data_IF_838588831136
#
_entry.id   IF_838588831136
#
_cell.length_a   1.000
_cell.length_b   1.000
_cell.length_c   1.000
_cell.angle_alpha   90.00
_cell.angle_beta   90.00
_cell.angle_gamma   90.00
#
_symmetry.space_group_name_H-M   'P 1'
#
loop_
_entity.id
_entity.type
_entity.pdbx_description
1 polymer ?
#
# COMPACT_ATOMS: atom_id res chain seq x y z
N UNK A 1 -9.98 -32.19 -3.94
CA UNK A 1 -10.63 -31.14 -3.33
C UNK A 1 -9.87 -31.00 -2.14
N UNK A 2 -9.08 -31.84 -1.58
CA UNK A 2 -8.40 -31.60 -0.32
C UNK A 2 -7.19 -30.36 -0.57
N UNK A 3 -7.04 -30.02 -1.72
CA UNK A 3 -5.90 -29.10 -2.10
C UNK A 3 -6.40 -28.02 -1.79
N UNK A 4 -7.46 -27.55 -2.36
CA UNK A 4 -8.30 -26.62 -2.22
C UNK A 4 -7.46 -25.40 -1.65
N UNK A 5 -7.77 -25.42 -0.54
CA UNK A 5 -7.37 -24.18 0.55
C UNK A 5 -5.73 -23.95 0.24
N UNK A 6 -4.93 -25.23 0.37
CA UNK A 6 -3.57 -25.18 -0.02
C UNK A 6 -3.29 -24.25 -0.89
N UNK A 7 -4.02 -24.17 -2.57
CA UNK A 7 -4.00 -23.92 -3.82
C UNK A 7 -4.31 -22.15 -3.93
N UNK A 8 -5.09 -22.27 -2.68
CA UNK A 8 -5.32 -20.94 -2.47
C UNK A 8 -4.67 -19.74 -1.70
N UNK A 9 -3.60 -20.43 -0.90
CA UNK A 9 -2.72 -19.89 -0.13
C UNK A 9 -1.69 -19.25 -0.61
N UNK A 10 -1.88 -20.63 -1.54
CA UNK A 10 -0.87 -20.33 -3.22
C UNK A 10 -0.08 -19.62 -3.88
N UNK A 11 -1.78 -19.27 -4.01
CA UNK A 11 -2.24 -17.93 -5.26
C UNK A 11 -2.19 -16.60 -4.64
N UNK A 12 -2.77 -16.70 -3.32
CA UNK A 12 -2.84 -15.41 -2.59
C UNK A 12 -1.24 -15.06 -2.45
N UNK A 13 -0.05 -15.71 -2.14
CA UNK A 13 1.02 -15.59 -1.68
C UNK A 13 1.62 -15.15 -2.92
N UNK A 14 1.41 -15.58 -4.61
CA UNK A 14 1.74 -15.67 -5.59
C UNK A 14 1.45 -13.75 -6.39
N UNK A 15 -0.08 -13.90 -6.33
CA UNK A 15 -0.45 -12.81 -6.17
C UNK A 15 -0.07 -11.88 -5.78
N UNK A 16 0.13 -11.43 -4.43
CA UNK A 16 0.87 -10.44 -3.71
C UNK A 16 2.27 -10.10 -4.02
N UNK A 17 3.01 -11.03 -4.42
CA UNK A 17 4.66 -11.10 -5.17
C UNK A 17 4.15 -10.05 -6.57
N UNK A 18 3.53 -11.00 -7.27
CA UNK A 18 3.05 -10.58 -8.61
C UNK A 18 3.00 -9.14 -8.32
N UNK A 19 1.83 -8.70 -7.72
CA UNK A 19 1.77 -7.23 -7.56
C UNK A 19 2.69 -6.09 -7.26
N UNK A 20 3.47 -6.60 -6.38
CA UNK A 20 4.54 -6.27 -5.97
C UNK A 20 5.53 -5.56 -7.19
N UNK A 21 5.65 -6.44 -8.05
CA UNK A 21 6.44 -6.10 -9.07
C UNK A 21 5.73 -5.72 -10.41
N UNK A 22 4.14 -5.78 -10.77
CA UNK A 22 3.63 -4.96 -11.24
C UNK A 22 3.90 -3.04 -10.28
N UNK A 23 3.89 -2.86 -8.91
CA UNK A 23 4.27 -2.06 -8.47
C UNK A 23 5.77 -0.98 -9.07
N UNK A 24 6.40 -2.18 -8.50
CA UNK A 24 8.07 -1.69 -8.83
C UNK A 24 8.07 -0.77 -10.23
N UNK A 25 7.70 -1.49 -11.39
CA UNK A 25 7.73 -1.56 -12.71
C UNK A 25 6.88 -0.07 -13.00
N UNK A 26 5.55 0.12 -12.03
CA UNK A 26 4.99 1.13 -12.36
C UNK A 26 5.51 2.57 -11.96
N UNK A 27 6.30 2.09 -10.74
CA UNK A 27 7.10 3.59 -9.66
C UNK A 27 8.30 4.05 -10.76
N UNK A 28 8.92 2.94 -11.68
CA UNK A 28 10.14 3.29 -12.34
C UNK A 28 9.34 3.61 -13.20
N UNK A 29 8.63 3.31 -14.23
CA UNK A 29 8.24 4.45 -15.51
C UNK A 29 7.81 5.92 -14.77
N UNK A 30 7.65 5.79 -13.54
CA UNK A 30 7.21 7.45 -12.95
C UNK A 30 8.51 7.97 -12.47
N UNK A 31 9.59 7.46 -13.06
CA UNK A 31 11.29 7.75 -12.56
C UNK A 31 11.65 7.42 -10.76
N UNK A 32 10.74 6.80 -10.64
CA UNK A 32 11.20 6.12 -9.37
C UNK A 32 11.61 4.85 -8.91
N UNK A 33 12.82 4.76 -9.34
CA UNK A 33 13.39 3.24 -9.02
C UNK A 33 13.99 2.40 -7.59
N UNK A 34 13.07 1.62 -7.23
CA UNK A 34 12.75 1.17 -6.05
C UNK A 34 13.56 -0.20 -5.65
N UNK A 35 14.21 -0.60 -4.82
CA UNK A 35 14.56 -2.25 -4.18
C UNK A 35 13.31 -2.66 -3.63
N UNK A 36 13.53 -4.05 -3.57
CA UNK A 36 12.48 -4.78 -2.72
C UNK A 36 12.97 -4.94 -1.45
N UNK A 37 12.13 -4.87 -0.10
CA UNK A 37 12.34 -5.49 0.71
C UNK A 37 13.43 -4.31 1.37
N UNK A 38 12.77 -3.22 1.82
CA UNK A 38 14.18 -1.96 2.49
C UNK A 38 13.48 -1.47 3.72
N UNK A 39 14.64 -1.74 4.83
CA UNK A 39 14.13 -2.07 5.85
C UNK A 39 14.61 -0.40 6.48
N UNK A 40 13.83 -0.32 7.61
CA UNK A 40 13.57 1.32 7.74
C UNK A 40 13.54 1.82 9.35
N UNK A 41 14.31 1.91 10.08
CA UNK A 41 14.18 2.20 11.58
C UNK A 41 12.90 3.07 11.60
N UNK A 42 12.10 2.53 12.17
CA UNK A 42 10.93 2.73 13.06
C UNK A 42 10.36 2.58 14.21
N UNK A 43 9.76 3.83 14.81
CA UNK A 43 9.74 3.59 16.48
C UNK A 43 9.17 5.17 16.44
N UNK A 44 8.93 5.19 17.98
CA UNK A 44 8.64 6.71 18.21
C UNK A 44 9.74 6.60 19.47
N UNK A 45 10.05 8.30 20.00
CA UNK A 45 11.03 8.50 20.42
C UNK A 45 12.33 7.90 19.92
N UNK A 46 13.07 7.17 21.02
CA UNK A 46 14.12 6.62 20.89
C UNK A 46 14.10 5.27 20.64
N UNK A 47 13.27 4.68 20.84
CA UNK A 47 12.65 3.13 20.31
C UNK A 47 12.40 2.63 19.36
N UNK A 48 13.15 2.13 18.83
CA UNK A 48 13.65 2.19 17.46
C UNK A 48 13.53 0.82 16.56
N UNK A 49 12.80 0.26 15.53
CA UNK A 49 12.92 -1.16 15.11
C UNK A 49 12.79 -1.08 14.01
N UNK A 50 13.83 -2.25 13.07
CA UNK A 50 13.93 -2.26 11.55
C UNK A 50 12.54 -2.93 11.54
N UNK A 51 11.92 -1.99 10.07
CA UNK A 51 10.86 -2.24 9.79
C UNK A 51 11.04 -2.61 7.80
N UNK A 52 10.29 -3.71 7.87
CA UNK A 52 11.10 -3.98 5.73
C UNK A 52 9.71 -3.49 5.30
N UNK A 53 10.04 -2.23 4.37
CA UNK A 53 8.96 -1.90 3.50
C UNK A 53 8.98 -2.58 2.20
N UNK A 54 7.62 -2.84 1.67
CA UNK A 54 7.45 -3.23 0.37
C UNK A 54 8.82 -3.04 -0.83
N UNK A 55 9.02 -1.84 -0.69
CA UNK A 55 9.98 -1.31 -1.86
C UNK A 55 10.26 0.00 -0.88
N UNK A 56 11.85 -0.18 -1.66
CA UNK A 56 11.91 1.50 -1.03
C UNK A 56 13.66 1.69 -1.77
N UNK A 57 14.19 2.86 -1.11
CA UNK A 57 15.08 3.54 -1.66
C UNK A 57 15.42 4.72 -0.63
N UNK A 58 17.42 4.79 -0.17
CA UNK A 58 17.62 5.83 -0.15
C UNK A 58 17.73 7.57 -0.44
N UNK A 59 18.43 6.85 -2.15
CA UNK A 59 18.64 7.89 -2.81
C UNK A 59 17.75 7.84 -4.13
N UNK A 60 16.97 8.53 -4.04
CA UNK A 60 16.07 9.18 -3.32
C UNK A 60 15.06 8.93 -2.11
N UNK A 61 15.18 9.27 -0.77
CA UNK A 61 14.66 7.89 -0.14
C UNK A 61 13.07 8.31 0.06
N UNK A 62 12.91 6.89 -0.23
CA UNK A 62 10.93 6.84 -1.01
C UNK A 62 10.79 5.28 0.06
N UNK A 63 9.73 5.30 0.33
CA UNK A 63 9.09 3.84 1.15
C UNK A 63 7.96 3.80 0.52
N UNK A 64 7.65 2.67 0.42
CA UNK A 64 6.31 2.00 -0.41
C UNK A 64 5.78 0.82 0.26
N UNK A 65 4.54 0.73 0.66
CA UNK A 65 3.84 -0.29 1.09
C UNK A 65 2.73 -0.78 -0.13
N UNK A 66 2.66 -1.77 -0.36
CA UNK A 66 1.66 -2.21 -1.76
C UNK A 66 0.57 -3.27 -0.45
N UNK A 67 -1.01 -3.34 -1.04
CA UNK A 67 -2.05 -4.49 -0.68
C UNK A 67 -2.81 -4.53 -2.14
N UNK A 68 -2.80 -5.16 -1.80
CA UNK A 68 -3.79 -5.65 -3.09
C UNK A 68 -5.24 -6.94 -2.51
N UNK A 69 -5.64 -6.26 -1.77
CA UNK A 69 -6.58 -6.68 -0.77
C UNK A 69 -7.54 -6.22 -2.00
N UNK A 70 -8.67 -6.90 -1.82
CA UNK A 70 -10.00 -6.56 -2.62
C UNK A 70 -11.33 -6.50 -1.34
N UNK A 71 -12.48 -5.60 -2.00
CA UNK A 71 -14.20 -6.13 -1.38
C UNK A 71 -13.96 -7.79 -1.50
N UNK A 72 -14.57 -8.30 -0.37
CA UNK A 72 -14.95 -9.63 -0.01
C UNK A 72 -16.48 -9.75 -0.17
N UNK A 73 -16.56 -10.86 -0.56
CA UNK A 73 -17.96 -11.59 -0.82
C UNK A 73 -19.21 -10.71 -0.64
N UNK A 74 -19.58 -10.84 -1.31
CA UNK A 74 -20.81 -9.53 -1.29
C UNK A 74 -20.83 -8.40 -0.89
N UNK A 75 -19.36 -7.91 -1.09
CA UNK A 75 -19.30 -6.43 -1.25
C UNK A 75 -18.85 -5.90 0.34
N UNK A 76 -18.47 -6.82 0.94
CA UNK A 76 -18.56 -6.39 2.63
C UNK A 76 -16.67 -6.11 2.69
N UNK A 77 -16.57 -4.95 3.67
CA UNK A 77 -15.94 -4.62 4.23
C UNK A 77 -14.70 -5.86 4.48
N UNK A 78 -13.31 -5.64 4.08
CA UNK A 78 -12.68 -6.60 4.87
C UNK A 78 -11.90 -6.48 5.94
N UNK A 79 -12.53 -6.53 6.82
CA UNK A 79 -12.09 -6.21 8.07
C UNK A 79 -10.40 -5.85 9.03
N UNK A 80 -10.22 -7.47 8.72
CA UNK A 80 -9.12 -7.72 8.94
C UNK A 80 -7.88 -7.12 8.21
N UNK A 81 -8.38 -7.03 7.26
CA UNK A 81 -7.42 -6.53 5.94
C UNK A 81 -6.98 -4.54 6.16
N UNK A 82 -8.04 -4.09 6.75
CA UNK A 82 -8.87 -3.03 6.81
C UNK A 82 -7.57 -2.47 8.08
N UNK A 83 -7.27 -3.52 9.17
CA UNK A 83 -6.66 -2.61 10.29
C UNK A 83 -4.90 -3.37 10.08
N UNK A 84 -4.41 -4.03 8.89
CA UNK A 84 -3.42 -4.27 8.24
C UNK A 84 -3.26 -2.80 7.32
N UNK A 85 -3.90 -2.33 6.77
CA UNK A 85 -3.66 -1.23 6.18
C UNK A 85 -3.54 -0.09 7.20
N UNK A 86 -4.63 0.13 8.41
CA UNK A 86 -4.22 1.36 9.71
C UNK A 86 -2.53 1.23 10.03
N UNK A 87 -2.39 -0.10 9.85
CA UNK A 87 -0.72 -0.41 11.09
C UNK A 87 0.15 0.29 9.92
N UNK A 88 -0.37 -0.16 8.27
CA UNK A 88 0.82 0.90 7.53
C UNK A 88 0.93 2.37 7.95
N UNK A 89 -0.41 2.74 7.79
CA UNK A 89 0.15 3.95 8.20
C UNK A 89 0.78 4.36 9.53
N UNK A 90 0.38 3.68 10.36
CA UNK A 90 1.53 4.15 11.92
C UNK A 90 2.92 3.89 11.44
N UNK A 91 3.00 2.42 10.69
CA UNK A 91 4.38 2.52 10.06
C UNK A 91 5.16 3.65 9.49
N UNK A 92 4.49 4.16 8.79
CA UNK A 92 4.61 5.44 7.60
C UNK A 92 4.76 6.98 8.66
N UNK A 93 4.25 7.03 9.80
CA UNK A 93 4.09 7.70 10.63
C UNK A 93 5.34 7.64 11.70
N UNK A 94 6.00 6.31 11.99
CA UNK A 94 7.31 6.42 12.60
C UNK A 94 8.21 5.61 11.97
N UNK A 95 8.35 6.21 10.45
CA UNK A 95 9.50 6.12 10.06
C UNK A 95 9.87 7.79 9.96
N UNK A 96 10.83 7.75 9.56
CA UNK A 96 11.65 9.13 9.61
C UNK A 96 11.04 9.98 8.51
N UNK A 97 10.96 11.40 9.07
CA UNK A 97 10.34 12.53 8.20
C UNK A 97 10.91 12.94 6.69
N UNK A 98 12.30 12.29 6.41
CA UNK A 98 12.31 12.96 5.20
C UNK A 98 12.15 12.08 3.75
N UNK A 99 11.52 10.73 4.40
CA UNK A 99 11.16 9.38 3.05
C UNK A 99 10.06 9.98 2.64
N UNK A 100 10.22 10.30 1.47
CA UNK A 100 8.88 10.14 0.62
C UNK A 100 7.98 9.23 0.92
N UNK A 101 6.88 8.94 1.29
CA UNK A 101 5.80 7.89 1.91
C UNK A 101 4.12 7.42 0.90
N UNK A 102 4.37 6.10 -0.28
CA UNK A 102 3.48 5.65 -0.83
C UNK A 102 3.32 4.63 -0.65
N UNK A 103 1.97 4.60 -0.19
CA UNK A 103 0.58 3.29 -0.14
C UNK A 103 0.46 2.90 -1.59
N UNK A 104 0.65 2.40 -2.11
CA UNK A 104 0.46 1.54 -3.38
C UNK A 104 -0.60 0.71 -3.41
N UNK A 105 -1.99 0.76 -3.98
CA UNK A 105 -3.29 -0.25 -3.76
C UNK A 105 -3.72 -0.99 -5.07
N UNK A 106 -3.84 -2.17 -5.29
CA UNK A 106 -4.63 -2.20 -6.62
C UNK A 106 -6.29 -2.23 -6.21
N UNK A 107 -6.35 -1.27 -7.01
CA UNK A 107 -8.44 -0.86 -6.80
C UNK A 107 -9.16 -2.26 -7.24
N UNK A 108 -9.94 -1.70 -6.47
CA UNK A 108 -10.99 -3.17 -5.83
C UNK A 108 -12.51 -1.77 -5.77
N UNK A 109 -13.11 -2.09 -6.70
CA UNK A 109 -14.63 -1.39 -6.98
C UNK A 109 -16.02 -2.23 -6.28
N UNK A 110 -16.58 -1.69 -5.76
CA UNK A 110 -17.57 -2.18 -4.45
C UNK A 110 -18.32 -1.60 -5.64
N UNK A 111 -19.19 -3.36 -6.15
CA UNK A 111 -20.39 -3.13 -7.45
C UNK A 111 -21.69 -2.47 -6.83
N UNK A 112 -22.55 -2.15 -5.71
CA UNK A 112 -23.54 -1.61 -5.69
C UNK A 112 -22.83 -0.28 -5.66
N UNK A 113 -21.68 0.48 -4.96
CA UNK A 113 -21.86 2.07 -4.84
C UNK A 113 -21.29 2.80 -5.67
N UNK A 114 -19.90 1.51 -6.32
CA UNK A 114 -19.30 2.48 -7.31
C UNK A 114 -17.83 2.67 -6.67
N UNK A 115 -17.94 2.88 -4.91
CA UNK A 115 -16.94 3.52 -4.49
C UNK A 115 -15.43 2.32 -4.37
N UNK A 116 -14.00 2.41 -5.04
CA UNK A 116 -13.27 1.61 -4.28
C UNK A 116 -12.86 1.80 -2.99
N UNK A 117 -12.44 0.39 -2.36
CA UNK A 117 -11.70 0.48 -0.81
C UNK A 117 -10.99 1.24 -0.63
N UNK A 118 -9.52 1.71 -1.61
CA UNK A 118 -9.10 2.89 -1.22
C UNK A 118 -9.60 3.81 -0.83
N UNK A 119 -10.73 4.40 -1.24
CA UNK A 119 -11.20 5.63 -1.11
C UNK A 119 -12.45 5.32 0.32
N UNK A 120 -12.97 4.05 0.42
CA UNK A 120 -13.45 3.75 1.68
C UNK A 120 -12.67 4.02 2.83
N UNK A 121 -10.77 3.20 2.36
CA UNK A 121 -10.32 3.48 3.66
C UNK A 121 -9.94 4.81 3.79
N UNK A 122 -9.80 5.59 2.89
CA UNK A 122 -9.73 6.91 3.29
C UNK A 122 -10.65 7.72 3.87
N UNK A 123 -11.72 7.47 3.40
CA UNK A 123 -13.19 8.27 4.15
C UNK A 123 -13.31 7.79 5.35
N UNK A 124 -13.23 6.77 5.48
CA UNK A 124 -13.40 6.43 7.07
C UNK A 124 -12.17 6.07 8.44
N UNK A 125 -11.26 6.16 7.84
CA UNK A 125 -9.94 5.99 8.44
C UNK A 125 -8.92 7.29 8.45
N UNK A 126 -9.48 8.59 7.94
CA UNK A 126 -8.89 9.76 7.62
C UNK A 126 -8.32 9.80 8.82
N UNK A 127 -8.38 9.82 9.95
CA UNK A 127 -7.73 10.44 11.29
C UNK A 127 -6.61 9.70 11.50
N UNK A 128 -6.33 8.37 10.49
CA UNK A 128 -5.06 7.75 10.94
C UNK A 128 -4.12 7.92 10.07
N UNK A 129 -4.27 8.73 9.09
CA UNK A 129 -3.75 8.77 7.98
C UNK A 129 -2.47 10.34 8.09
N UNK A 130 -1.45 10.02 8.07
CA UNK A 130 -0.21 11.05 8.04
C UNK A 130 -0.69 12.02 7.38
N UNK A 131 -0.39 13.21 6.73
CA UNK A 131 -1.01 13.73 6.12
C UNK A 131 0.26 13.97 4.48
N UNK A 132 1.61 13.32 5.13
CA UNK A 132 2.18 13.14 4.13
C UNK A 132 2.24 12.30 3.09
N UNK A 133 1.29 11.13 3.46
CA UNK A 133 1.44 9.70 2.54
C UNK A 133 0.70 10.12 1.46
N UNK A 134 1.57 9.60 0.14
CA UNK A 134 0.90 9.52 -0.94
C UNK A 134 -0.27 8.45 -0.95
N UNK A 135 -1.36 8.25 -2.13
CA UNK A 135 -2.10 7.17 -2.31
C UNK A 135 -1.85 7.06 -3.65
N UNK A 136 -1.53 5.59 -4.18
CA UNK A 136 -1.40 5.09 -5.83
C UNK A 136 -2.56 4.05 -5.80
N UNK A 137 -3.34 4.46 -6.77
CA UNK A 137 -4.07 3.28 -6.73
C UNK A 137 -4.36 2.85 -8.19
N UNK A 138 -3.94 1.43 -8.52
CA UNK A 138 -3.75 0.99 -9.99
C UNK A 138 -4.75 -0.08 -10.32
N UNK A 139 -5.44 0.18 -11.37
CA UNK A 139 -6.69 -0.17 -11.82
C UNK A 139 -6.03 -1.34 -11.92
N UNK A 140 -6.88 -2.99 -12.61
CA UNK A 140 -6.52 -4.21 -12.49
C UNK A 140 -6.07 -3.92 -13.99
N UNK A 141 -6.53 -3.33 -15.61
CA UNK A 141 -6.72 -3.37 -16.50
C UNK A 141 -5.68 -2.32 -17.00
N UNK A 142 -5.48 -1.91 -16.19
CA UNK A 142 -4.47 -0.69 -16.88
C UNK A 142 -3.46 -0.26 -16.33
N UNK A 143 -2.26 0.00 -16.86
CA UNK A 143 -1.25 0.99 -16.43
C UNK A 143 -1.13 2.36 -16.13
N UNK A 144 -2.26 3.04 -16.23
CA UNK A 144 -2.27 4.25 -15.80
C UNK A 144 -2.57 4.27 -14.10
N UNK A 145 -1.38 4.72 -13.34
CA UNK A 145 -2.29 4.73 -11.84
C UNK A 145 -2.78 6.16 -11.65
N UNK A 146 -3.90 6.17 -10.55
CA UNK A 146 -4.67 7.04 -10.28
C UNK A 146 -3.65 7.62 -8.58
N UNK A 147 -3.06 8.99 -8.52
CA UNK A 147 -2.59 9.69 -7.41
C UNK A 147 -3.00 10.58 -7.00
N UNK A 148 -3.03 10.69 -5.53
CA UNK A 148 -3.88 11.09 -5.07
C UNK A 148 -3.22 11.81 -3.57
N UNK A 149 -3.33 12.43 -2.43
CA UNK A 149 -2.90 12.72 -1.46
C UNK A 149 -1.36 13.40 -1.21
N UNK A 150 -0.72 13.37 -0.68
CA UNK A 150 0.53 13.64 -0.42
C UNK A 150 1.11 14.96 0.51
N UNK A 151 2.35 15.18 0.92
CA UNK A 151 2.51 16.37 1.02
C UNK A 151 2.14 17.78 -0.32
N UNK A 152 1.22 17.68 -0.25
CA UNK A 152 0.73 19.22 -0.91
C UNK A 152 1.47 20.82 -0.80
N UNK A 153 2.37 20.55 0.05
CA UNK A 153 2.92 21.50 0.46
C UNK A 153 4.48 21.24 0.23
N UNK A 154 4.39 20.39 -0.52
CA UNK A 154 5.94 20.60 -1.13
C UNK A 154 5.86 21.50 -1.80
N UNK A 155 5.14 22.29 -2.12
CA UNK A 155 5.08 23.55 -2.88
C UNK A 155 5.39 24.66 -1.88
#
# INVERSE_FOLDING_TARGET
MSNFQREGSLSNAHVGRDFEERAKAILSAHGIDLERNHKVPCGLGNNKKLHCFDLGSEDPPVIVECKSQTWTSGDKVPSAKMKNWAEAMFYFHMAPAHYRKIFLVEQSVRVRTGESLLTYFRRTQSHMIPPEVEFWELPRDSAEVIIEGGAINGR
#
